data_IF_468213640234
#
_entry.id   IF_468213640234
#
_cell.length_a   1.000
_cell.length_b   1.000
_cell.length_c   1.000
_cell.angle_alpha   90.00
_cell.angle_beta   90.00
_cell.angle_gamma   90.00
#
_symmetry.space_group_name_H-M   'P 1'
#
loop_
_entity.id
_entity.type
_entity.pdbx_description
1 polymer ?
#
# COMPACT_ATOMS: atom_id res chain seq x y z
N UNK A 1 -14.94 -22.05 -2.13
CA UNK A 1 -14.95 -20.68 -1.74
C UNK A 1 -14.28 -19.79 -3.29
N UNK A 2 -14.96 -18.90 -3.28
CA UNK A 2 -14.55 -18.25 -4.57
C UNK A 2 -13.04 -17.49 -4.13
N UNK A 3 -12.15 -17.40 -5.20
CA UNK A 3 -10.81 -16.59 -5.20
C UNK A 3 -10.34 -15.95 -6.27
N UNK A 4 -9.82 -15.00 -6.55
CA UNK A 4 -9.07 -14.34 -7.62
C UNK A 4 -7.62 -15.20 -7.90
N UNK A 5 -7.72 -16.17 -8.94
CA UNK A 5 -6.09 -16.56 -9.41
C UNK A 5 -5.82 -15.98 -10.95
N UNK A 6 -4.63 -16.28 -11.14
CA UNK A 6 -4.05 -16.55 -12.53
C UNK A 6 -3.53 -17.90 -12.08
N UNK A 7 -2.64 -18.44 -13.47
CA UNK A 7 -1.95 -19.46 -13.74
C UNK A 7 -0.86 -19.85 -14.68
N UNK A 8 -0.78 -18.26 -15.29
CA UNK A 8 0.07 -17.87 -15.95
C UNK A 8 0.76 -16.48 -15.89
N UNK A 9 1.72 -16.16 -16.05
CA UNK A 9 2.24 -14.17 -16.20
C UNK A 9 0.99 -13.89 -17.32
N UNK A 10 0.93 -12.96 -18.09
CA UNK A 10 -0.15 -12.14 -18.93
C UNK A 10 -0.50 -10.80 -18.28
N UNK A 11 -0.95 -10.35 -19.94
CA UNK A 11 -2.34 -8.82 -19.54
C UNK A 11 -3.50 -9.45 -18.32
N UNK A 12 -3.98 -8.20 -17.85
CA UNK A 12 -4.95 -8.60 -17.10
C UNK A 12 -6.38 -9.98 -17.41
N UNK A 13 -6.18 -10.10 -18.58
CA UNK A 13 -7.50 -11.03 -19.04
C UNK A 13 -6.38 -12.27 -18.46
N UNK A 14 -5.47 -13.26 -18.02
CA UNK A 14 -4.98 -13.97 -17.25
C UNK A 14 -5.57 -14.18 -15.51
N UNK A 15 -6.31 -13.12 -15.19
CA UNK A 15 -6.73 -13.10 -13.82
C UNK A 15 -8.36 -14.19 -14.10
N UNK A 16 -8.72 -14.49 -12.85
CA UNK A 16 -9.85 -15.25 -13.13
C UNK A 16 -10.57 -15.65 -11.85
N UNK A 17 -12.00 -15.48 -11.38
CA UNK A 17 -12.37 -16.14 -10.49
C UNK A 17 -12.24 -17.82 -10.43
N UNK A 18 -11.70 -18.79 -9.55
CA UNK A 18 -12.12 -19.93 -9.24
C UNK A 18 -12.84 -20.25 -8.20
N UNK A 19 -13.34 -21.88 -8.21
CA UNK A 19 -13.62 -22.04 -6.57
C UNK A 19 -12.52 -22.86 -6.24
N UNK A 20 -11.97 -22.71 -4.87
CA UNK A 20 -10.65 -23.04 -4.04
C UNK A 20 -11.31 -23.34 -2.86
N UNK A 21 -10.58 -24.58 -2.28
CA UNK A 21 -10.80 -25.05 -0.96
C UNK A 21 -10.74 -23.50 0.58
N UNK A 22 -11.84 -23.54 1.28
CA UNK A 22 -11.24 -22.37 1.96
C UNK A 22 -9.77 -22.60 2.63
N UNK A 23 -9.44 -21.86 2.68
CA UNK A 23 -8.35 -22.04 4.12
C UNK A 23 -8.90 -21.72 5.69
N UNK A 24 -7.86 -22.30 6.40
CA UNK A 24 -8.21 -22.32 8.02
C UNK A 24 -7.15 -21.36 8.67
N UNK A 25 -7.52 -20.63 9.13
CA UNK A 25 -6.65 -19.73 10.80
C UNK A 25 -5.34 -20.70 11.14
N UNK A 26 -4.36 -20.64 11.01
CA UNK A 26 -3.56 -21.33 11.36
C UNK A 26 -3.00 -20.43 13.03
N UNK A 27 -2.08 -20.94 13.79
CA UNK A 27 -1.88 -20.05 15.45
C UNK A 27 -1.19 -18.82 14.87
N UNK A 28 -1.34 -17.88 16.01
CA UNK A 28 -0.96 -16.55 15.64
C UNK A 28 -1.76 -16.03 14.21
N UNK A 29 -2.84 -16.47 13.96
CA UNK A 29 -3.49 -16.02 13.04
C UNK A 29 -5.08 -15.67 12.81
N UNK A 30 -5.56 -14.91 12.02
CA UNK A 30 -7.10 -15.17 11.90
C UNK A 30 -8.01 -15.04 10.60
N UNK A 31 -8.95 -15.46 10.48
CA UNK A 31 -9.66 -15.68 9.23
C UNK A 31 -10.83 -14.72 9.41
N UNK A 32 -11.06 -14.30 8.31
CA UNK A 32 -12.18 -13.40 8.10
C UNK A 32 -12.90 -13.84 6.64
N UNK A 33 -14.77 -13.65 6.94
CA UNK A 33 -15.15 -13.30 5.92
C UNK A 33 -15.20 -11.89 5.44
N UNK A 34 -14.57 -12.04 3.64
CA UNK A 34 -13.82 -10.52 3.27
C UNK A 34 -15.57 -9.83 2.88
N UNK A 35 -15.11 -8.92 3.25
CA UNK A 35 -16.47 -7.62 2.70
C UNK A 35 -15.18 -6.79 1.66
N UNK A 36 -14.40 -6.36 1.44
CA UNK A 36 -13.59 -5.67 0.75
C UNK A 36 -11.80 -6.28 0.28
N UNK A 37 -11.17 -6.21 -0.29
CA UNK A 37 -9.71 -6.34 -0.45
C UNK A 37 -9.21 -5.33 -1.72
N UNK A 38 -8.14 -5.43 -1.19
CA UNK A 38 -6.83 -4.26 -2.05
C UNK A 38 -6.60 -4.63 -3.42
N UNK A 39 -6.65 -3.98 -4.29
CA UNK A 39 -5.73 -4.17 -5.65
C UNK A 39 -4.48 -3.38 -5.79
N UNK A 40 -3.53 -3.82 -6.01
CA UNK A 40 -2.37 -3.49 -5.47
C UNK A 40 -1.39 -3.29 -6.64
N UNK A 41 -0.49 -1.80 -7.46
CA UNK A 41 0.54 -2.00 -8.12
C UNK A 41 0.98 -3.16 -8.22
N UNK A 42 1.83 -3.30 -6.96
CA UNK A 42 2.85 -4.48 -7.37
C UNK A 42 2.48 -5.92 -7.57
N UNK A 43 1.21 -6.23 -6.99
CA UNK A 43 0.20 -7.51 -7.38
C UNK A 43 0.69 -7.72 -8.76
N UNK A 44 -0.42 -6.54 -9.73
CA UNK A 44 -0.06 -6.26 -11.59
C UNK A 44 1.02 -6.27 -11.43
N UNK A 45 2.29 -5.95 -11.33
CA UNK A 45 3.93 -6.32 -11.84
C UNK A 45 4.15 -7.32 -11.54
N UNK A 46 3.54 -8.68 -10.63
CA UNK A 46 4.07 -9.75 -10.12
C UNK A 46 2.98 -10.18 -11.16
N UNK A 47 1.73 -10.36 -11.58
CA UNK A 47 0.97 -11.03 -12.31
C UNK A 47 1.58 -10.77 -13.83
N UNK A 48 1.77 -9.76 -14.30
CA UNK A 48 2.51 -9.55 -15.14
C UNK A 48 4.01 -9.86 -15.68
N UNK A 49 4.48 -10.64 -15.00
CA UNK A 49 5.58 -11.00 -14.50
C UNK A 49 7.25 -10.30 -15.07
N UNK A 50 6.83 -8.73 -14.64
CA UNK A 50 7.69 -7.92 -14.82
C UNK A 50 8.59 -8.42 -12.98
N UNK A 51 7.92 -8.77 -12.04
CA UNK A 51 9.03 -8.90 -10.88
C UNK A 51 9.07 -10.96 -10.98
N UNK A 52 9.25 -11.80 -11.59
CA UNK A 52 9.54 -12.91 -11.53
C UNK A 52 11.04 -13.39 -11.23
N UNK A 53 12.02 -12.52 -11.60
CA UNK A 53 13.23 -12.64 -11.64
C UNK A 53 13.69 -12.34 -9.97
N UNK A 54 12.54 -11.83 -9.19
CA UNK A 54 12.72 -11.40 -7.68
C UNK A 54 11.68 -11.95 -6.84
N UNK A 55 10.05 -12.52 -7.50
CA UNK A 55 9.72 -13.13 -6.58
C UNK A 55 8.44 -14.61 -7.71
N UNK A 56 9.57 -15.47 -7.60
CA UNK A 56 9.34 -16.70 -8.57
C UNK A 56 8.07 -17.17 -7.99
N UNK A 57 6.82 -17.16 -8.72
CA UNK A 57 5.26 -18.04 -8.00
C UNK A 57 5.81 -19.59 -8.69
N UNK A 58 4.47 -19.74 -7.29
CA UNK A 58 4.00 -21.46 -7.98
C UNK A 58 2.60 -21.13 -8.33
N UNK A 59 2.20 -21.67 -9.69
CA UNK A 59 0.80 -21.71 -10.35
C UNK A 59 0.00 -22.59 -9.53
N UNK A 60 -1.79 -22.46 -9.63
CA UNK A 60 -2.65 -21.58 -9.34
C UNK A 60 -1.68 -20.38 -8.50
N UNK A 61 -1.70 -18.61 -8.50
CA UNK A 61 -1.20 -18.02 -7.82
C UNK A 61 -2.37 -17.34 -7.67
N UNK A 62 -2.86 -17.09 -6.19
CA UNK A 62 -4.03 -16.24 -5.81
C UNK A 62 -3.40 -14.70 -5.81
N UNK A 63 -4.71 -14.21 -5.82
CA UNK A 63 -4.29 -12.60 -5.55
C UNK A 63 -4.40 -12.00 -3.70
N UNK A 64 -4.48 -10.53 -3.74
CA UNK A 64 -4.51 -9.99 -2.57
C UNK A 64 -3.85 -10.16 -1.74
N UNK A 65 -3.69 -8.71 -0.85
CA UNK A 65 -2.66 -9.07 0.20
C UNK A 65 -3.19 -8.31 1.59
N UNK A 66 -4.50 -7.24 1.07
CA UNK A 66 -5.32 -6.51 1.84
C UNK A 66 -6.53 -6.81 1.53
N UNK A 67 -7.22 -6.97 3.25
CA UNK A 67 -8.59 -7.42 3.02
C UNK A 67 -9.00 -6.75 4.32
N UNK A 68 -10.45 -6.37 4.36
CA UNK A 68 -11.34 -5.83 5.91
C UNK A 68 -12.34 -7.20 5.67
N UNK A 69 -12.83 -7.42 6.78
CA UNK A 69 -13.95 -8.15 7.09
C UNK A 69 -14.11 -8.86 8.28
N UNK A 70 -15.24 -9.83 8.54
CA UNK A 70 -15.40 -10.04 10.00
C UNK A 70 -14.91 -11.34 10.02
N UNK A 71 -14.39 -11.22 11.47
CA UNK A 71 -13.51 -12.08 11.98
C UNK A 71 -14.48 -13.96 12.18
N UNK A 72 -14.34 -14.87 11.36
CA UNK A 72 -14.89 -16.01 11.44
C UNK A 72 -14.54 -17.39 11.78
N UNK A 73 -12.92 -17.66 12.00
CA UNK A 73 -12.12 -18.13 12.31
C UNK A 73 -11.27 -17.59 13.24
N UNK A 74 -10.52 -18.15 14.60
CA UNK A 74 -9.42 -17.11 15.54
C UNK A 74 -8.62 -18.80 15.29
N UNK A 75 -7.71 -18.43 15.25
CA UNK A 75 -5.81 -19.54 15.44
C UNK A 75 -5.72 -19.59 16.45
N UNK A 76 -5.04 -20.67 17.04
CA UNK A 76 -4.31 -21.24 18.59
C UNK A 76 -3.49 -19.74 18.67
N UNK A 77 -3.55 -19.57 20.11
CA UNK A 77 -2.72 -18.59 20.59
C UNK A 77 -2.82 -16.72 20.38
N UNK A 78 -4.00 -16.75 19.39
CA UNK A 78 -4.08 -15.25 19.31
C UNK A 78 -5.38 -14.44 20.36
N UNK A 79 -4.80 -13.34 21.13
CA UNK A 79 -5.69 -13.00 21.93
C UNK A 79 -5.85 -11.34 21.53
N UNK A 80 -7.19 -11.13 22.02
CA UNK A 80 -7.61 -9.45 22.19
C UNK A 80 -8.61 -9.51 20.76
N UNK A 81 -8.92 -10.71 20.17
CA UNK A 81 -10.43 -10.90 18.91
C UNK A 81 -10.95 -12.00 19.00
N UNK A 82 -12.09 -12.03 18.51
CA UNK A 82 -13.04 -12.31 18.62
C UNK A 82 -13.85 -12.86 17.23
N UNK A 83 -14.50 -14.26 17.15
CA UNK A 83 -15.50 -14.72 15.92
C UNK A 83 -16.41 -13.54 15.69
N UNK A 84 -17.16 -12.35 15.24
CA UNK A 84 -17.52 -11.32 14.68
C UNK A 84 -17.62 -10.12 14.95
N UNK A 85 -16.21 -9.96 15.29
CA UNK A 85 -15.41 -8.35 14.96
C UNK A 85 -14.87 -7.91 13.17
N UNK A 86 -14.81 -7.02 13.31
CA UNK A 86 -14.85 -5.98 12.29
C UNK A 86 -13.63 -5.61 12.26
N UNK A 87 -12.91 -6.23 11.61
CA UNK A 87 -11.74 -5.96 11.34
C UNK A 87 -10.57 -5.41 9.89
N UNK A 88 -9.40 -4.80 9.46
CA UNK A 88 -8.83 -4.75 8.22
C UNK A 88 -7.37 -5.17 8.39
N UNK A 89 -6.79 -5.70 7.69
CA UNK A 89 -5.80 -6.88 7.43
C UNK A 89 -4.81 -6.41 6.37
N UNK A 90 -3.66 -7.56 6.83
CA UNK A 90 -2.85 -7.95 5.81
C UNK A 90 -2.33 -9.10 6.08
N UNK A 91 -2.15 -10.66 4.79
CA UNK A 91 -1.92 -11.63 4.71
C UNK A 91 -0.14 -11.31 4.68
N UNK A 92 0.16 -13.01 4.75
CA UNK A 92 1.71 -12.75 4.57
C UNK A 92 1.92 -12.19 2.46
N UNK A 93 3.33 -12.45 2.79
CA UNK A 93 3.15 -12.56 1.09
C UNK A 93 3.60 -14.01 0.48
N UNK A 94 3.57 -14.65 1.85
CA UNK A 94 3.77 -16.01 1.34
C UNK A 94 2.37 -16.76 0.95
N UNK A 95 1.54 -16.25 2.09
CA UNK A 95 0.03 -16.99 2.11
C UNK A 95 -0.67 -16.14 0.87
N UNK A 96 -0.89 -14.89 0.55
CA UNK A 96 -1.82 -14.06 -0.34
C UNK A 96 -3.30 -14.93 -0.41
N UNK A 97 -3.72 -14.11 -1.17
CA UNK A 97 -5.22 -14.86 -1.29
C UNK A 97 -6.48 -14.09 -0.80
N UNK A 98 -5.85 -12.53 -0.33
CA UNK A 98 -7.37 -11.78 0.19
C UNK A 98 -8.46 -11.30 -1.07
N UNK A 99 -8.26 -11.42 -2.30
CA UNK A 99 -8.96 -11.38 -2.89
C UNK A 99 -10.22 -12.51 -3.18
N UNK A 100 -10.63 -12.77 -2.27
CA UNK A 100 -11.74 -13.81 -1.80
C UNK A 100 -12.78 -13.86 -1.03
N UNK A 101 -13.42 -14.74 -0.70
CA UNK A 101 -14.71 -14.75 0.08
C UNK A 101 -14.35 -14.92 1.57
N UNK A 102 -13.12 -15.39 1.86
CA UNK A 102 -12.03 -15.84 2.90
C UNK A 102 -10.81 -15.56 2.57
N UNK A 103 -10.09 -14.98 3.84
CA UNK A 103 -8.74 -14.46 3.61
C UNK A 103 -8.32 -14.74 5.56
N UNK A 104 -6.88 -15.71 5.19
CA UNK A 104 -6.38 -15.50 6.19
C UNK A 104 -5.51 -14.00 6.61
N UNK A 105 -5.59 -13.35 7.70
CA UNK A 105 -4.85 -12.10 8.33
C UNK A 105 -3.89 -12.92 9.40
N UNK A 106 -2.58 -12.41 9.05
CA UNK A 106 -1.26 -12.06 9.74
C UNK A 106 -1.26 -11.50 10.67
N UNK A 107 -1.24 -9.99 9.94
CA UNK A 107 -1.65 -8.70 11.09
C UNK A 107 -2.63 -7.83 10.83
N UNK A 108 -3.64 -7.43 11.49
CA UNK A 108 -4.96 -7.24 11.55
C UNK A 108 -5.43 -5.58 12.98
N UNK A 109 -6.09 -5.40 12.48
CA UNK A 109 -6.63 -3.88 13.78
C UNK A 109 -8.09 -4.10 13.67
N UNK A 110 -8.70 -3.51 14.65
CA UNK A 110 -9.92 -3.13 14.82
C UNK A 110 -10.23 -2.07 13.61
N UNK A 111 -11.95 -2.37 12.32
CA UNK A 111 -11.82 -1.86 11.70
C UNK A 111 -12.45 -0.32 12.30
N UNK A 112 -11.75 0.79 11.78
CA UNK A 112 -12.68 2.09 12.44
C UNK A 112 -13.64 2.04 11.76
N UNK A 113 -14.92 2.14 13.46
CA UNK A 113 -16.24 3.16 12.56
C UNK A 113 -16.57 4.15 11.60
N UNK A 114 -15.27 5.17 11.45
CA UNK A 114 -15.95 5.88 10.43
C UNK A 114 -15.75 5.29 8.94
N UNK A 115 -14.44 4.64 9.19
CA UNK A 115 -14.47 3.89 7.47
C UNK A 115 -15.72 2.49 6.70
N UNK A 116 -15.83 2.95 5.17
CA UNK A 116 -16.70 2.13 4.91
C UNK A 116 -16.05 0.62 4.79
N UNK A 117 -16.15 -0.07 4.20
CA UNK A 117 -15.36 -1.62 3.98
C UNK A 117 -14.45 -1.63 2.84
N UNK A 118 -14.99 -0.48 1.60
CA UNK A 118 -14.00 -0.47 0.82
C UNK A 118 -12.76 0.38 0.94
N UNK A 119 -13.07 1.55 1.79
CA UNK A 119 -11.94 2.61 2.62
C UNK A 119 -10.98 1.33 3.26
N UNK A 120 -11.51 0.14 4.02
CA UNK A 120 -10.71 -0.45 4.92
C UNK A 120 -9.91 -1.53 4.34
N UNK A 121 -10.70 -2.66 3.38
CA UNK A 121 -10.53 -3.28 2.42
C UNK A 121 -8.67 -2.94 1.92
N UNK A 122 -9.07 -1.15 1.39
CA UNK A 122 -8.04 -0.75 0.95
C UNK A 122 -6.47 0.10 1.62
N UNK A 123 -6.71 -0.44 2.98
CA UNK A 123 -6.12 0.33 3.72
C UNK A 123 -4.75 -0.14 4.17
N UNK A 124 -4.67 -1.31 4.92
CA UNK A 124 -3.55 -1.69 5.79
C UNK A 124 -2.15 -2.01 4.67
N UNK A 125 -2.46 -2.80 3.66
CA UNK A 125 -0.86 -2.09 3.30
C UNK A 125 -0.35 -1.25 2.39
N UNK A 126 -1.61 -0.04 2.07
CA UNK A 126 -0.85 1.35 2.51
C UNK A 126 -0.71 2.16 3.74
N UNK A 127 -0.98 1.74 4.98
CA UNK A 127 -0.70 2.28 6.21
C UNK A 127 0.49 1.90 6.61
N UNK A 128 0.61 0.34 6.51
CA UNK A 128 2.22 -0.24 6.52
C UNK A 128 3.39 0.46 5.90
N UNK A 129 3.05 0.14 4.47
CA UNK A 129 4.10 1.10 3.73
C UNK A 129 4.49 2.20 4.13
N UNK A 130 3.44 2.70 4.02
CA UNK A 130 3.66 4.37 4.41
C UNK A 130 4.18 4.76 5.73
N UNK A 131 4.18 4.04 6.78
CA UNK A 131 4.52 4.31 8.23
C UNK A 131 6.21 3.53 8.03
N UNK A 132 6.47 2.32 7.08
CA UNK A 132 7.54 2.06 7.19
C UNK A 132 8.61 2.83 6.50
N UNK A 133 7.99 3.80 5.30
CA UNK A 133 9.43 4.59 4.60
C UNK A 133 9.08 5.65 5.59
N UNK A 134 8.36 6.50 5.75
CA UNK A 134 8.80 7.15 7.09
C UNK A 134 9.36 7.55 8.20
N UNK A 135 9.24 6.24 8.82
CA UNK A 135 9.80 6.02 10.23
C UNK A 135 11.55 5.60 9.27
N UNK A 136 11.93 4.99 8.07
CA UNK A 136 13.60 5.03 7.47
C UNK A 136 13.70 6.80 7.63
N UNK A 137 13.33 6.97 7.20
CA UNK A 137 13.36 8.42 6.48
C UNK A 137 13.19 9.61 7.66
N UNK A 138 12.85 8.68 8.88
CA UNK A 138 12.61 9.32 10.14
C UNK A 138 12.08 10.81 10.44
N UNK A 139 10.63 10.83 9.69
CA UNK A 139 9.85 12.17 9.33
C UNK A 139 9.34 12.35 10.51
N UNK A 140 9.24 13.53 10.79
CA UNK A 140 9.10 13.87 11.72
C UNK A 140 8.37 15.69 11.90
N UNK A 141 7.94 16.39 13.23
CA UNK A 141 7.84 17.82 13.26
C UNK A 141 8.66 18.63 12.78
N UNK A 142 8.27 19.50 11.74
CA UNK A 142 9.38 20.51 11.03
C UNK A 142 10.04 19.80 9.65
N UNK A 143 9.96 18.79 9.63
CA UNK A 143 10.63 18.04 8.56
C UNK A 143 9.59 18.94 7.16
N UNK A 144 9.75 18.97 5.64
CA UNK A 144 9.86 18.88 4.84
C UNK A 144 9.81 18.02 3.96
N UNK A 145 8.68 17.22 3.48
CA UNK A 145 8.89 16.14 2.95
C UNK A 145 8.16 16.27 1.32
N UNK A 146 8.75 15.73 0.37
CA UNK A 146 7.85 15.29 -0.95
C UNK A 146 7.90 14.25 -0.99
N UNK A 147 6.30 14.10 -1.36
CA UNK A 147 5.87 12.70 -1.99
C UNK A 147 5.71 12.73 -2.85
N UNK A 148 6.28 12.09 -3.98
CA UNK A 148 6.26 11.86 -5.75
C UNK A 148 4.88 10.45 -5.54
N UNK A 149 4.01 11.08 -6.47
CA UNK A 149 2.92 10.34 -6.48
C UNK A 149 1.80 10.24 -5.37
N UNK A 150 1.62 11.53 -4.71
CA UNK A 150 0.90 11.70 -3.93
C UNK A 150 -0.73 11.61 -3.88
N UNK A 151 -1.48 11.73 -5.17
CA UNK A 151 -2.49 11.44 -5.28
C UNK A 151 -2.58 9.65 -5.48
N UNK A 152 -2.05 8.92 -5.66
CA UNK A 152 -1.95 7.27 -5.93
C UNK A 152 -2.39 6.46 -4.34
N UNK A 153 -2.93 5.00 -4.37
CA UNK A 153 -3.16 4.23 -3.29
C UNK A 153 -2.55 4.55 -1.85
N UNK A 154 -1.15 4.75 -2.41
CA UNK A 154 0.05 4.56 -0.80
C UNK A 154 0.14 5.96 0.00
N UNK A 155 0.68 7.12 -1.90
CA UNK A 155 0.72 8.20 -1.77
C UNK A 155 -0.49 9.27 -0.93
N UNK A 156 -1.71 9.25 -0.92
CA UNK A 156 -2.94 9.43 -0.16
C UNK A 156 -2.34 9.56 1.32
N UNK A 157 -2.35 8.25 1.52
CA UNK A 157 -2.12 8.35 2.95
C UNK A 157 -0.97 8.67 3.77
N UNK A 158 0.37 8.50 2.86
CA UNK A 158 1.67 8.86 3.50
C UNK A 158 1.67 10.24 3.24
N UNK A 159 0.67 11.26 2.68
CA UNK A 159 0.51 12.36 2.90
C UNK A 159 -0.11 12.80 4.23
N UNK A 160 -1.16 12.13 4.57
CA UNK A 160 -1.70 12.45 5.50
C UNK A 160 -0.70 12.00 6.69
N UNK A 161 -0.49 10.85 6.65
CA UNK A 161 0.44 10.23 8.10
C UNK A 161 1.77 10.76 8.56
N UNK A 162 2.39 11.67 7.26
CA UNK A 162 3.46 12.76 7.25
C UNK A 162 3.04 13.98 8.02
N UNK A 163 1.70 14.11 7.03
CA UNK A 163 1.14 16.02 8.25
C UNK A 163 0.95 15.39 9.66
N UNK A 164 0.53 14.27 9.96
CA UNK A 164 -0.10 13.80 11.52
C UNK A 164 1.25 14.28 12.23
N UNK A 165 2.32 14.07 11.24
CA UNK A 165 3.67 13.51 12.24
C UNK A 165 4.07 14.89 12.35
N UNK A 166 3.49 15.77 12.07
CA UNK A 166 3.75 17.46 12.51
C UNK A 166 4.83 18.35 10.49
N UNK A 167 5.06 17.03 9.69
CA UNK A 167 6.13 17.36 8.47
C UNK A 167 5.05 18.54 7.48
N UNK A 168 5.48 19.33 6.95
CA UNK A 168 5.20 19.95 5.84
C UNK A 168 4.94 19.09 4.87
N UNK A 169 4.35 18.71 3.97
CA UNK A 169 3.83 17.91 2.56
C UNK A 169 4.08 18.32 1.57
N UNK A 170 4.36 18.08 0.52
CA UNK A 170 4.77 18.39 -0.67
C UNK A 170 4.36 17.44 -1.39
N UNK A 171 3.05 17.31 -2.16
CA UNK A 171 3.02 16.46 -3.05
C UNK A 171 2.98 16.53 -4.45
N UNK A 172 3.30 15.60 -5.34
CA UNK A 172 3.07 15.55 -6.54
C UNK A 172 2.06 14.72 -7.23
N UNK A 173 1.33 15.29 -8.27
CA UNK A 173 0.24 14.59 -8.84
C UNK A 173 0.02 15.75 -10.51
N UNK A 174 -1.30 15.44 -11.31
CA UNK A 174 -1.60 15.98 -11.93
C UNK A 174 -1.95 17.47 -11.73
N UNK A 175 -2.32 18.56 -12.44
CA UNK A 175 -2.83 19.70 -11.66
C UNK A 175 -4.34 19.49 -11.87
N UNK A 176 -4.99 18.61 -11.97
CA UNK A 176 -6.63 18.45 -11.71
C UNK A 176 -6.37 17.83 -10.82
N UNK A 177 -5.33 17.16 -9.79
CA UNK A 177 -5.79 16.45 -8.66
C UNK A 177 -5.09 17.40 -7.75
N UNK A 178 -4.89 18.73 -7.94
CA UNK A 178 -4.01 19.45 -6.85
C UNK A 178 -4.73 19.95 -5.57
N UNK A 179 -6.45 20.47 -6.19
CA UNK A 179 -7.18 20.57 -4.85
C UNK A 179 -7.68 19.49 -3.89
N UNK A 180 -7.59 18.07 -4.23
CA UNK A 180 -7.28 17.27 -3.35
C UNK A 180 -6.27 16.80 -2.87
N UNK A 181 -4.95 17.08 -3.20
CA UNK A 181 -4.09 17.07 -2.75
C UNK A 181 -4.38 17.92 -1.46
N UNK A 182 -4.55 18.97 -1.85
CA UNK A 182 -4.98 20.17 -0.44
C UNK A 182 -6.13 19.44 0.26
N UNK A 183 -6.73 19.36 0.04
CA UNK A 183 -7.66 18.41 1.09
C UNK A 183 -7.26 17.63 1.83
N UNK A 184 -6.34 16.64 1.63
CA UNK A 184 -4.91 15.71 2.22
C UNK A 184 -3.60 16.44 3.03
N UNK A 185 -3.75 17.94 3.08
CA UNK A 185 -2.95 18.42 3.56
C UNK A 185 -1.57 18.72 3.46
N UNK A 186 -1.81 18.56 2.02
CA UNK A 186 -0.08 18.78 0.99
C UNK A 186 -0.64 20.37 0.21
N UNK A 187 0.68 20.65 0.20
CA UNK A 187 1.62 21.38 -0.93
C UNK A 187 1.20 20.72 -2.29
N UNK A 188 0.80 21.49 -3.13
CA UNK A 188 0.45 20.39 -4.78
C UNK A 188 1.06 20.93 -5.72
N UNK A 189 2.34 19.84 -6.41
CA UNK A 189 3.14 20.62 -7.42
C UNK A 189 2.46 19.06 -8.50
N UNK A 190 3.27 19.87 -9.94
CA UNK A 190 3.10 18.66 -10.93
C UNK A 190 4.69 18.41 -11.08
N UNK A 191 4.48 16.73 -11.16
CA UNK A 191 5.51 15.97 -11.77
C UNK A 191 6.25 16.52 -13.01
N UNK A 192 7.80 16.02 -13.39
CA UNK A 192 8.19 15.98 -14.70
C UNK A 192 9.14 17.37 -14.77
N UNK A 193 9.81 17.59 -15.80
CA UNK A 193 10.55 18.76 -15.66
C UNK A 193 10.37 19.67 -15.16
N UNK A 194 11.54 20.99 -14.73
CA UNK A 194 11.46 21.42 -13.54
C UNK A 194 10.89 21.35 -12.37
N UNK A 195 10.87 20.24 -11.79
CA UNK A 195 10.12 19.88 -10.58
C UNK A 195 11.35 20.64 -9.40
N UNK A 196 12.54 20.52 -9.70
CA UNK A 196 13.13 20.91 -8.31
C UNK A 196 13.08 22.78 -8.22
N UNK A 197 12.46 23.53 -9.25
CA UNK A 197 12.47 25.13 -9.24
C UNK A 197 11.36 24.70 -8.30
N UNK A 198 10.22 24.05 -9.15
CA UNK A 198 8.94 24.43 -7.73
C UNK A 198 8.49 23.71 -6.55
N UNK A 199 9.68 22.91 -6.50
CA UNK A 199 9.60 22.29 -5.24
C UNK A 199 10.74 23.40 -4.44
N UNK A 200 11.66 24.26 -4.89
CA UNK A 200 12.37 24.99 -4.04
C UNK A 200 11.68 26.50 -3.78
N UNK A 201 10.78 26.60 -4.67
CA UNK A 201 9.66 27.33 -4.53
C UNK A 201 8.96 27.48 -2.99
N UNK A 202 8.08 26.29 -2.90
CA UNK A 202 7.27 25.79 -2.29
C UNK A 202 7.86 25.53 -0.56
N UNK A 203 9.53 25.32 -1.09
CA UNK A 203 10.41 25.18 0.05
C UNK A 203 11.65 25.35 0.09
N UNK A 204 11.79 26.57 0.37
CA UNK A 204 13.57 27.54 -0.15
C UNK A 204 14.62 26.76 0.78
N UNK A 205 13.95 26.40 1.80
CA UNK A 205 14.81 25.81 2.72
C UNK A 205 15.40 24.42 2.24
N UNK A 206 14.73 23.73 1.41
CA UNK A 206 14.64 22.65 0.66
C UNK A 206 13.58 21.19 1.46
N UNK A 207 14.15 20.49 1.12
CA UNK A 207 13.09 18.89 1.38
C UNK A 207 14.40 17.88 2.16
N UNK A 208 13.77 17.29 3.54
CA UNK A 208 14.52 16.36 4.38
C UNK A 208 14.17 15.13 3.77
N UNK A 209 13.36 14.99 3.11
CA UNK A 209 13.25 13.28 3.01
C UNK A 209 12.26 13.33 1.36
N UNK A 210 12.30 12.86 0.74
CA UNK A 210 11.51 12.61 -0.37
C UNK A 210 11.58 10.64 -0.37
N UNK A 211 9.39 10.09 -0.66
CA UNK A 211 9.05 9.43 -0.71
C UNK A 211 8.41 9.22 -2.34
N UNK A 212 8.96 8.15 -2.96
CA UNK A 212 8.62 7.71 -4.27
C UNK A 212 7.64 6.86 -4.23
N UNK A 213 6.37 7.12 -4.40
CA UNK A 213 5.41 5.88 -4.76
C UNK A 213 5.17 5.59 -6.17
N UNK A 214 5.50 6.01 -7.51
CA UNK A 214 5.49 6.53 -8.67
C UNK A 214 6.56 5.93 -9.24
N UNK A 215 8.09 5.63 -9.12
CA UNK A 215 8.75 5.46 -9.92
C UNK A 215 9.19 6.28 -11.27
N UNK A 216 10.40 5.66 -11.77
CA UNK A 216 10.69 6.44 -13.35
C UNK A 216 11.46 8.30 -13.02
N UNK A 217 11.69 8.90 -11.97
CA UNK A 217 12.00 10.14 -11.78
C UNK A 217 13.16 10.01 -10.53
N UNK A 218 13.76 8.96 -10.08
CA UNK A 218 15.14 9.24 -9.58
C UNK A 218 16.01 9.42 -9.22
N UNK A 219 16.40 10.44 -10.86
CA UNK A 219 17.63 11.35 -10.91
C UNK A 219 17.08 12.75 -10.38
N UNK A 220 15.73 12.83 -10.91
CA UNK A 220 14.84 14.25 -10.81
C UNK A 220 15.32 14.47 -8.75
N UNK A 221 14.59 13.12 -8.32
CA UNK A 221 14.06 13.12 -6.99
C UNK A 221 15.43 13.07 -5.76
N UNK A 222 16.74 12.84 -6.45
CA UNK A 222 18.15 12.37 -5.94
C UNK A 222 18.27 14.47 -5.66
N UNK A 223 18.27 15.09 -7.26
CA UNK A 223 18.58 16.16 -7.26
C UNK A 223 17.75 17.17 -6.13
N UNK A 224 16.64 17.14 -6.01
CA UNK A 224 15.59 17.30 -4.89
C UNK A 224 16.04 17.77 -3.77
N UNK A 225 16.55 16.60 -3.56
CA UNK A 225 16.59 15.52 -2.21
C UNK A 225 18.28 16.24 -1.49
N UNK A 226 19.38 16.49 -2.59
CA UNK A 226 20.48 16.69 -2.51
C UNK A 226 20.88 15.29 -2.54
N UNK A 227 20.46 14.14 -1.43
CA UNK A 227 21.21 13.32 -1.29
C UNK A 227 20.27 11.81 -1.58
N UNK A 228 21.34 11.33 -1.98
CA UNK A 228 20.21 9.89 -2.36
C UNK A 228 19.75 8.78 -1.40
N UNK A 229 20.50 9.44 -0.18
CA UNK A 229 20.42 8.92 1.42
C UNK A 229 18.58 9.12 1.77
N UNK A 230 18.48 10.67 1.37
CA UNK A 230 17.26 10.78 1.79
C UNK A 230 16.10 11.12 0.98
N UNK A 231 16.03 9.67 -0.16
CA UNK A 231 15.37 9.04 -1.02
C UNK A 231 14.98 8.06 -0.88
N UNK A 232 13.69 7.52 -0.34
CA UNK A 232 13.23 6.34 -0.78
C UNK A 232 11.73 6.09 -1.59
N UNK A 233 12.25 4.95 -2.60
CA UNK A 233 11.54 4.56 -3.36
C UNK A 233 10.61 2.81 -2.64
N UNK A 234 9.55 2.90 -3.28
CA UNK A 234 8.67 1.94 -3.23
C UNK A 234 8.13 1.64 -5.02
N UNK A 235 8.41 1.69 -6.03
CA UNK A 235 7.90 1.76 -7.34
C UNK A 235 9.03 1.65 -8.06
N UNK A 236 10.23 1.88 -7.98
CA UNK A 236 11.29 2.38 -9.07
C UNK A 236 12.65 0.90 -8.83
N UNK A 237 12.24 0.00 -9.28
CA UNK A 237 13.32 -1.69 -9.47
C UNK A 237 14.91 -0.73 -9.97
N UNK A 238 14.90 0.50 -10.70
CA UNK A 238 16.28 0.93 -10.77
C UNK A 238 16.91 1.49 -9.75
N UNK A 239 16.34 1.67 -8.68
CA UNK A 239 17.10 2.25 -7.10
C UNK A 239 18.19 2.46 -7.33
N UNK A 240 18.49 1.08 -7.10
CA UNK A 240 20.18 1.15 -6.86
C UNK A 240 21.39 1.59 -7.89
N UNK A 241 20.97 1.99 -9.18
CA UNK A 241 21.65 2.63 -9.84
C UNK A 241 21.70 3.82 -9.96
N UNK A 242 20.73 4.65 -8.97
CA UNK A 242 20.77 6.48 -8.21
C UNK A 242 21.43 5.78 -6.87
N UNK A 243 21.82 5.12 -6.07
CA UNK A 243 22.40 4.94 -4.67
C UNK A 243 20.71 4.96 -3.43
N UNK A 244 19.85 5.08 -4.82
CA UNK A 244 18.57 5.20 -3.92
C UNK A 244 18.13 4.18 -3.23
N UNK A 245 17.20 3.74 -1.99
CA UNK A 245 16.97 2.63 -1.48
C UNK A 245 15.50 2.48 -1.60
N UNK A 246 15.77 1.18 -2.08
CA UNK A 246 14.25 0.31 -2.04
C UNK A 246 13.91 0.00 -0.90
N UNK A 247 12.59 0.38 -0.69
CA UNK A 247 11.38 -0.71 0.39
C UNK A 247 10.61 -1.25 0.15
N UNK A 248 10.87 -2.71 -0.36
CA UNK A 248 9.76 -3.56 -0.65
C UNK A 248 8.59 -3.63 -0.06
N UNK A 249 8.95 -3.64 1.41
CA UNK A 249 8.51 -4.49 2.35
C UNK A 249 8.81 -6.04 2.38
N UNK A 250 9.68 -6.53 3.28
CA UNK A 250 9.96 -7.73 3.49
C UNK A 250 8.99 -9.17 3.61
N UNK A 251 8.79 -10.38 3.16
CA UNK A 251 8.23 -11.07 4.12
C UNK A 251 9.04 -11.01 4.91
N UNK A 252 8.23 -11.35 6.25
CA UNK A 252 8.92 -11.87 7.19
C UNK A 252 8.86 -13.15 7.40
N UNK A 253 9.81 -14.17 7.50
CA UNK A 253 9.97 -15.35 8.02
C UNK A 253 8.94 -15.90 8.86
N UNK A 254 8.55 -17.35 9.18
CA UNK A 254 7.79 -17.54 10.33
C UNK A 254 8.46 -16.59 11.82
N UNK A 255 9.34 -16.26 12.11
CA UNK A 255 10.42 -15.41 13.12
C UNK A 255 9.70 -14.26 12.93
N UNK A 256 9.52 -13.57 12.14
CA UNK A 256 9.02 -12.05 11.93
C UNK A 256 10.03 -11.34 11.41
N UNK A 257 11.34 -12.07 10.83
CA UNK A 257 12.88 -11.23 10.51
C UNK A 257 12.82 -11.13 9.08
N UNK A 258 13.03 -9.88 8.47
CA UNK A 258 13.20 -9.59 6.98
C UNK A 258 13.87 -10.76 6.07
N UNK A 259 13.35 -11.25 5.66
CA UNK A 259 14.10 -12.18 4.30
C UNK A 259 14.85 -11.30 2.99
N UNK A 260 15.73 -10.98 3.46
CA UNK A 260 16.77 -10.80 2.02
C UNK A 260 18.12 -9.00 2.56
N UNK A 261 18.64 -9.16 2.35
CA UNK A 261 19.83 -8.21 2.36
C UNK A 261 19.23 -6.49 1.95
N UNK A 262 17.74 -6.35 1.38
CA UNK A 262 17.30 -4.93 1.13
C UNK A 262 15.74 -4.50 2.22
N UNK A 263 15.53 -5.72 2.80
CA UNK A 263 14.07 -5.58 2.85
C UNK A 263 14.02 -4.74 4.44
N UNK A 264 13.40 -3.78 4.40
CA UNK A 264 12.63 -3.51 6.22
C UNK A 264 11.85 -4.26 6.36
N UNK A 265 12.05 -4.31 7.79
CA UNK A 265 11.17 -4.95 8.71
C UNK A 265 9.69 -4.38 8.30
N UNK A 266 8.75 -4.70 8.32
CA UNK A 266 6.96 -4.39 8.44
C UNK A 266 6.91 -3.37 9.58
N UNK A 267 6.19 -2.60 9.26
CA UNK A 267 5.60 -1.40 10.05
C UNK A 267 4.43 -1.56 10.57
N UNK A 268 4.04 -3.09 11.00
CA UNK A 268 2.90 -3.33 11.83
C UNK A 268 1.72 -2.42 13.01
N UNK A 269 2.50 -1.62 12.84
CA UNK A 269 2.14 -0.61 14.10
C UNK A 269 1.65 0.86 13.37
N UNK A 270 1.34 0.65 11.93
CA UNK A 270 1.08 1.55 10.59
C UNK A 270 -0.43 1.12 11.09
N UNK A 271 -0.89 0.13 11.40
CA UNK A 271 -2.42 -0.15 11.70
C UNK A 271 -3.39 0.29 12.26
N UNK A 272 -2.30 0.16 13.74
CA UNK A 272 -2.75 0.80 15.04
C UNK A 272 -2.94 2.82 15.21
N UNK A 273 -1.63 3.40 14.34
CA UNK A 273 -1.77 4.47 14.20
C UNK A 273 -2.96 4.93 13.12
N UNK A 274 -2.95 4.14 11.80
CA UNK A 274 -4.51 4.41 10.77
C UNK A 274 -6.13 4.16 11.89
N UNK A 275 -6.15 3.36 13.22
CA UNK A 275 -7.01 3.22 13.32
C UNK A 275 -6.97 4.72 14.33
N UNK A 276 -6.16 5.31 15.27
CA UNK A 276 -6.24 6.49 16.13
C UNK A 276 -6.35 7.73 14.76
N UNK A 277 -6.12 8.18 14.27
CA UNK A 277 -6.12 8.81 13.20
C UNK A 277 -7.19 8.73 12.30
N UNK A 278 -7.69 7.48 11.95
CA UNK A 278 -9.54 7.77 11.52
C UNK A 278 -10.45 7.96 12.31
N UNK A 279 -9.90 7.77 13.98
CA UNK A 279 -11.32 7.67 14.87
C UNK A 279 -11.07 9.46 15.32
N UNK A 280 -9.90 10.16 15.03
CA UNK A 280 -9.93 11.35 15.13
C UNK A 280 -10.01 12.27 14.11
N UNK A 281 -10.54 11.58 12.93
CA UNK A 281 -10.96 12.13 11.44
C UNK A 281 -9.89 12.76 10.66
N UNK A 282 -8.55 12.54 11.01
CA UNK A 282 -7.48 12.88 10.61
C UNK A 282 -6.61 12.14 9.31
N UNK A 283 -7.15 10.75 9.24
CA UNK A 283 -6.74 9.54 8.40
C UNK A 283 -8.15 9.33 7.27
N UNK A 284 -7.99 9.40 5.63
CA UNK A 284 -9.59 9.08 5.08
C UNK A 284 -8.20 8.46 4.42
N UNK A 285 -8.91 6.93 3.79
CA UNK A 285 -8.52 6.14 2.25
C UNK A 285 -9.57 6.29 1.34
N UNK A 286 -9.02 7.00 0.50
CA UNK A 286 -9.95 7.57 -0.42
C UNK A 286 -9.81 6.08 -2.03
N UNK A 287 -10.88 6.19 -1.94
CA UNK A 287 -11.27 4.81 -3.12
C UNK A 287 -11.58 5.06 -4.50
N UNK A 288 -10.42 5.08 -5.61
CA UNK A 288 -10.91 5.45 -6.62
C UNK A 288 -12.22 4.81 -7.57
N UNK A 289 -12.08 2.83 -7.27
CA UNK A 289 -12.88 2.11 -7.57
C UNK A 289 -13.32 0.96 -6.80
N UNK A 290 -14.72 0.69 -6.94
CA UNK A 290 -14.66 -0.64 -6.70
C UNK A 290 -15.76 -1.70 -7.35
N UNK A 291 -14.81 -2.87 -7.09
CA UNK A 291 -15.36 -4.01 -8.60
C UNK A 291 -15.39 -4.77 -7.81
N UNK A 292 -16.97 -5.72 -8.27
CA UNK A 292 -17.43 -6.93 -8.02
C UNK A 292 -15.67 -8.14 -7.66
N UNK A 293 -15.91 -8.96 -7.49
CA UNK A 293 -14.91 -9.83 -7.36
C UNK A 293 -14.62 -10.60 -8.19
N UNK A 294 -15.41 -10.95 -9.38
CA UNK A 294 -15.32 -11.41 -10.80
C UNK A 294 -14.88 -10.33 -11.56
N UNK A 295 -14.81 -9.05 -11.64
CA UNK A 295 -14.42 -8.24 -12.45
C UNK A 295 -12.98 -7.78 -11.99
N UNK A 296 -12.09 -8.59 -10.96
CA UNK A 296 -10.62 -8.64 -11.05
C UNK A 296 -10.01 -8.52 -12.24
N UNK A 297 -10.07 -9.04 -13.13
CA UNK A 297 -9.28 -8.41 -14.40
C UNK A 297 -9.63 -6.66 -14.60
N UNK A 298 -10.88 -6.47 -14.72
CA UNK A 298 -11.31 -5.11 -15.15
C UNK A 298 -10.17 -3.76 -13.93
N UNK A 299 -10.20 -4.56 -12.51
CA UNK A 299 -9.44 -3.55 -11.37
C UNK A 299 -7.69 -3.93 -11.73
N UNK A 300 -7.29 -4.88 -11.96
CA UNK A 300 -6.11 -4.71 -12.78
C UNK A 300 -6.02 -4.10 -13.73
N UNK A 301 -6.74 -3.18 -14.99
CA UNK A 301 -6.94 -3.26 -15.68
C UNK A 301 -6.62 -1.39 -15.10
N UNK A 302 -7.62 -0.98 -14.45
CA UNK A 302 -7.34 0.31 -13.71
C UNK A 302 -6.36 0.75 -13.21
N UNK A 303 -5.38 -0.42 -12.45
CA UNK A 303 -4.42 -0.23 -11.29
C UNK A 303 -3.22 -0.39 -13.10
N UNK A 304 -3.26 -0.74 -13.53
CA UNK A 304 -1.81 -0.55 -14.98
C UNK A 304 -1.99 0.45 -15.36
N UNK A 305 -3.11 1.35 -15.88
CA UNK A 305 -3.22 2.64 -16.62
C UNK A 305 -2.50 3.94 -15.81
N UNK A 306 -2.37 3.48 -14.33
CA UNK A 306 -1.98 4.50 -13.06
C UNK A 306 -2.55 6.10 -13.45
N UNK A 307 -3.80 6.01 -13.05
CA UNK A 307 -4.84 7.34 -13.34
C UNK A 307 -5.71 6.84 -12.00
N UNK A 308 -5.82 6.00 -10.99
CA UNK A 308 -6.29 5.68 -10.25
C UNK A 308 -5.83 6.71 -9.06
N UNK A 309 -7.14 7.75 -8.75
CA UNK A 309 -6.85 8.71 -7.27
C UNK A 309 -7.14 8.13 -6.29
N UNK A 310 -6.29 7.16 -5.77
CA UNK A 310 -6.86 6.91 -4.51
C UNK A 310 -6.62 4.92 -4.33
N UNK A 311 -6.92 4.27 -3.64
CA UNK A 311 -6.97 2.66 -3.94
C UNK A 311 -8.38 1.79 -4.54
N UNK A 312 -7.70 1.31 -5.19
CA UNK A 312 -8.63 0.28 -5.90
C UNK A 312 -9.28 -1.39 -5.35
N UNK A 313 -10.23 -1.23 -4.92
CA UNK A 313 -10.97 -2.40 -4.15
C UNK A 313 -11.76 -3.51 -4.40
N UNK A 314 -11.68 -4.58 -4.53
CA UNK A 314 -12.97 -5.88 -4.72
C UNK A 314 -13.85 -5.65 -3.89
N UNK A 315 -15.13 -6.04 -4.04
CA UNK A 315 -15.86 -6.02 -2.88
C UNK A 315 -16.83 -8.21 -3.37
N UNK A 316 -17.20 -8.03 -2.51
CA UNK A 316 -17.47 -9.88 -2.57
C UNK A 316 -19.20 -9.99 -2.60
#
# INVERSE_FOLDING_TARGET
>A
MRAVQFTEYGPPGVVHLAEVEAPHAGPGRIRVAVRASGVSPGEVRIRSGEMRDVVPLTFPYRTGFDAAGVVDEVGDGVEGVEVGDEVFGMTTTAARGANADFAVLAAWAPKPAAWSWEEAGGAAGGAETATRVLDRLAVGAGHTVLVQGAAGGVGTIAVQLAAARGATVIGTASEHNHDFLRSLGALPTTYGPGLAERVRALAPAGVDAVFDCAGGALADLVAVAGDAARVVTIADLGAAAHGVHMSPGAPADATGEAVGAFADPLALHGLAIAVTLAGEGRLRVPVAAAFPLAEAAAAHELSESRHARGKIVLVG
#
